data_IF_003286127478
#
_entry.id   IF_003286127478
#
_cell.length_a   1.000
_cell.length_b   1.000
_cell.length_c   1.000
_cell.angle_alpha   90.00
_cell.angle_beta   90.00
_cell.angle_gamma   90.00
#
_symmetry.space_group_name_H-M   'P 1'
#
loop_
_entity.id
_entity.type
_entity.pdbx_description
1 polymer ?
#
# COMPACT_ATOMS: atom_id res chain seq x y z
N UNK A 1 -26.51 -15.08 31.02
CA UNK A 1 -26.09 -14.45 31.72
C UNK A 1 -25.09 -13.68 30.97
N UNK A 2 -25.37 -12.05 30.89
CA UNK A 2 -24.67 -11.17 30.07
C UNK A 2 -23.57 -10.94 30.70
N UNK A 3 -22.13 -11.17 29.74
CA UNK A 3 -21.01 -10.72 30.20
C UNK A 3 -20.30 -8.71 29.88
N UNK A 4 -20.53 -8.86 30.86
CA UNK A 4 -20.25 -7.28 31.05
C UNK A 4 -19.32 -6.90 30.04
N UNK A 5 -19.07 -6.23 29.62
CA UNK A 5 -18.26 -5.66 27.93
C UNK A 5 -16.70 -5.23 29.18
N UNK A 6 -15.84 -5.99 28.84
CA UNK A 6 -14.69 -5.71 29.31
C UNK A 6 -14.06 -4.21 29.14
N UNK A 7 -13.25 -3.73 30.47
CA UNK A 7 -13.14 -2.58 30.48
C UNK A 7 -12.63 -1.98 29.52
N UNK A 8 -12.02 -2.27 28.42
CA UNK A 8 -11.10 -1.47 27.95
C UNK A 8 -11.81 -1.26 26.44
N UNK A 9 -13.49 -1.93 26.76
CA UNK A 9 -14.31 -1.38 24.72
C UNK A 9 -14.52 -0.07 25.17
N UNK A 10 -14.78 0.28 26.27
CA UNK A 10 -15.08 2.23 26.30
C UNK A 10 -13.99 2.80 26.10
N UNK A 11 -12.63 2.41 26.21
CA UNK A 11 -11.19 3.45 26.25
C UNK A 11 -11.34 3.23 24.55
N UNK A 12 -11.56 2.27 23.95
CA UNK A 12 -11.58 2.03 22.47
C UNK A 12 -12.63 2.84 21.74
N UNK A 13 -14.39 3.17 22.65
CA UNK A 13 -15.00 4.01 21.56
C UNK A 13 -14.97 5.61 21.84
N UNK A 14 -13.83 5.79 22.90
CA UNK A 14 -13.93 7.10 23.77
C UNK A 14 -12.44 7.61 22.34
N UNK A 15 -11.89 6.87 22.26
CA UNK A 15 -10.56 6.91 21.17
C UNK A 15 -10.85 7.06 19.25
N UNK A 16 -12.51 6.55 19.58
CA UNK A 16 -12.64 7.30 17.90
C UNK A 16 -12.66 5.96 17.11
N UNK A 17 -12.96 4.92 18.07
CA UNK A 17 -12.70 3.31 16.44
C UNK A 17 -13.62 3.36 16.41
N UNK A 18 -13.91 2.95 14.99
CA UNK A 18 -15.20 3.11 14.21
C UNK A 18 -15.79 1.09 14.65
N UNK A 19 -17.13 1.18 14.98
CA UNK A 19 -17.84 -0.48 15.24
C UNK A 19 -17.69 -1.38 14.36
N UNK A 20 -17.12 -1.29 13.11
CA UNK A 20 -16.80 -1.97 11.73
C UNK A 20 -15.64 -1.94 11.06
N UNK A 21 -14.77 -3.30 11.46
CA UNK A 21 -13.49 -3.42 10.74
C UNK A 21 -13.81 -5.07 9.66
N UNK A 22 -15.38 -4.50 8.95
CA UNK A 22 -15.53 -5.61 7.93
C UNK A 22 -16.27 -4.81 7.20
N UNK A 23 -15.53 -3.61 6.78
CA UNK A 23 -15.51 -2.96 5.24
C UNK A 23 -15.11 -3.48 4.11
N UNK A 24 -15.22 -4.97 3.95
CA UNK A 24 -15.16 -5.89 2.69
C UNK A 24 -15.32 -5.34 1.40
N UNK A 25 -14.77 -4.13 1.09
CA UNK A 25 -15.05 -3.16 0.16
C UNK A 25 -14.11 -1.97 -0.37
N UNK A 26 -13.09 -1.59 0.74
CA UNK A 26 -11.83 -1.42 -0.73
C UNK A 26 -10.99 -2.17 -0.84
N UNK A 27 -11.59 -3.08 -1.91
CA UNK A 27 -11.04 -3.31 -3.38
C UNK A 27 -9.81 -2.67 -3.17
N UNK A 28 -8.63 -2.75 -3.28
CA UNK A 28 -7.18 -2.61 -3.55
C UNK A 28 -7.53 -2.36 -5.20
N UNK A 29 -7.64 -0.86 -5.32
CA UNK A 29 -7.30 -0.78 -6.96
C UNK A 29 -5.89 -0.41 -6.87
N UNK A 30 -5.12 -0.92 -7.09
CA UNK A 30 -3.50 -0.78 -7.78
C UNK A 30 -3.81 0.21 -8.88
N UNK A 31 -3.39 1.52 -7.88
CA UNK A 31 -2.78 2.89 -8.75
C UNK A 31 -1.91 2.77 -9.85
N UNK A 32 -1.51 1.44 -9.82
CA UNK A 32 -0.55 0.51 -11.24
C UNK A 32 -1.19 0.76 -12.23
N UNK A 33 -0.44 1.78 -13.60
CA UNK A 33 -0.83 1.66 -14.50
C UNK A 33 -0.16 0.34 -14.91
N UNK A 34 -0.77 -0.24 -15.81
CA UNK A 34 -0.07 -1.84 -16.14
C UNK A 34 0.25 -1.67 -17.79
N UNK A 35 1.65 -1.82 -17.83
CA UNK A 35 2.19 -1.64 -18.65
C UNK A 35 2.09 -3.23 -19.44
N UNK A 36 1.67 -3.45 -21.33
CA UNK A 36 1.09 -4.99 -21.49
C UNK A 36 2.76 -5.26 -22.37
N UNK A 37 3.71 -5.02 -22.00
CA UNK A 37 4.93 -5.61 -22.73
C UNK A 37 6.27 -5.26 -22.01
N UNK A 38 6.55 -4.29 -21.35
CA UNK A 38 8.01 -3.96 -20.98
C UNK A 38 7.96 -4.69 -19.57
N UNK A 39 6.39 -4.30 -18.64
CA UNK A 39 5.92 -4.22 -17.99
C UNK A 39 7.02 -3.31 -16.73
N UNK A 40 8.24 -2.54 -17.57
CA UNK A 40 8.89 -1.22 -16.63
C UNK A 40 7.57 -0.03 -16.84
N UNK A 41 7.60 0.72 -15.55
CA UNK A 41 6.84 1.62 -15.49
C UNK A 41 6.84 3.02 -16.38
N UNK A 42 6.47 4.23 -16.59
CA UNK A 42 6.78 4.88 -17.64
C UNK A 42 6.51 6.76 -16.42
N UNK A 43 7.70 6.24 -15.97
CA UNK A 43 7.92 7.34 -15.27
C UNK A 43 8.39 8.97 -15.83
N UNK A 44 8.50 8.77 -16.86
CA UNK A 44 9.04 10.02 -17.67
C UNK A 44 8.77 9.94 -19.63
N UNK A 45 9.13 10.98 -20.10
CA UNK A 45 8.95 10.65 -21.83
C UNK A 45 7.69 10.34 -22.13
N UNK A 46 7.36 9.48 -23.72
CA UNK A 46 6.54 9.36 -24.06
C UNK A 46 5.86 8.01 -23.94
N UNK A 47 4.55 8.07 -23.54
CA UNK A 47 3.42 7.23 -23.32
C UNK A 47 2.49 7.49 -24.88
N UNK A 48 2.44 6.04 -24.62
CA UNK A 48 1.39 5.69 -25.50
C UNK A 48 -0.35 4.84 -24.89
N UNK A 49 -1.19 5.60 -25.02
CA UNK A 49 -2.20 5.44 -24.18
C UNK A 49 -3.30 5.06 -25.65
N UNK A 50 -4.58 4.27 -24.96
CA UNK A 50 -5.86 4.10 -25.55
C UNK A 50 -6.06 5.60 -24.59
N UNK A 51 -7.77 5.17 -25.30
CA UNK A 51 -8.71 6.38 -25.14
C UNK A 51 -10.07 5.73 -24.45
N UNK A 52 -9.99 4.57 -25.52
CA UNK A 52 -11.05 3.04 -24.84
C UNK A 52 -11.06 2.40 -24.02
N UNK A 53 -9.34 2.16 -23.53
CA UNK A 53 -9.40 1.05 -22.29
C UNK A 53 -8.33 1.49 -21.72
N UNK A 54 -8.91 1.57 -20.37
CA UNK A 54 -8.46 2.22 -18.82
C UNK A 54 -6.98 1.76 -18.62
N UNK A 55 -6.61 0.56 -19.09
CA UNK A 55 -5.07 0.68 -18.54
C UNK A 55 -4.07 0.27 -19.89
N UNK A 56 -4.47 0.39 -20.82
CA UNK A 56 -3.74 -0.08 -21.93
C UNK A 56 -2.59 1.13 -22.53
N UNK A 57 -1.08 1.01 -22.25
CA UNK A 57 -0.34 1.95 -22.10
C UNK A 57 1.25 0.85 -23.01
N UNK A 58 1.81 2.02 -23.84
CA UNK A 58 3.26 1.41 -24.06
C UNK A 58 3.95 2.70 -24.16
N UNK A 59 5.20 2.02 -23.63
CA UNK A 59 6.64 2.80 -23.59
C UNK A 59 6.58 3.10 -24.81
N UNK A 60 8.05 4.39 -25.30
CA UNK A 60 8.43 4.74 -26.31
C UNK A 60 8.83 3.68 -27.10
N UNK A 61 10.02 2.59 -26.25
CA UNK A 61 10.68 1.75 -26.92
C UNK A 61 9.68 0.45 -27.34
N UNK A 62 8.38 -0.32 -26.66
CA UNK A 62 7.27 -0.50 -27.13
C UNK A 62 6.51 -0.46 -28.05
N UNK A 63 6.32 1.14 -28.35
CA UNK A 63 5.68 1.77 -29.29
C UNK A 63 7.03 1.94 -30.66
N UNK A 64 7.81 1.63 -30.31
CA UNK A 64 8.85 1.81 -31.74
C UNK A 64 9.03 0.27 -32.26
N UNK A 65 9.03 -0.58 -31.27
CA UNK A 65 8.63 -1.84 -32.25
C UNK A 65 7.47 -2.78 -32.53
N UNK A 66 6.43 -1.74 -32.50
CA UNK A 66 4.86 -2.02 -33.12
C UNK A 66 4.95 -0.84 -34.14
N UNK A 67 5.79 -0.48 -34.60
CA UNK A 67 5.66 1.04 -35.34
C UNK A 67 6.53 0.30 -36.60
N UNK A 68 7.19 -0.45 -36.67
CA UNK A 68 7.92 -1.35 -38.00
C UNK A 68 7.01 -2.67 -38.43
N UNK A 69 5.39 -2.14 -38.25
CA UNK A 69 4.78 -3.27 -38.40
C UNK A 69 3.68 -3.05 -39.40
N UNK A 70 3.31 -1.51 -38.64
CA UNK A 70 2.00 -0.44 -39.20
C UNK A 70 2.38 1.02 -38.99
N UNK A 71 1.95 1.56 -39.73
CA UNK A 71 1.94 3.34 -39.50
C UNK A 71 1.40 4.00 -38.31
N UNK A 72 0.66 3.16 -37.97
CA UNK A 72 -0.39 3.11 -36.90
C UNK A 72 -0.25 2.19 -35.78
N UNK A 73 0.20 3.13 -34.34
CA UNK A 73 0.12 2.02 -33.25
C UNK A 73 -1.41 1.80 -32.95
N UNK A 74 -1.20 0.18 -32.88
CA UNK A 74 -2.88 -0.11 -31.97
C UNK A 74 -2.92 -1.63 -31.48
N UNK A 75 -3.56 -1.68 -30.72
CA UNK A 75 -3.75 -3.20 -29.91
C UNK A 75 -5.17 -3.72 -30.05
N UNK A 76 -5.26 -4.63 -29.94
CA UNK A 76 -6.80 -5.52 -30.10
C UNK A 76 -7.37 -5.36 -28.45
N UNK A 77 -8.25 -4.85 -27.99
CA UNK A 77 -9.36 -4.89 -27.26
C UNK A 77 -9.49 -6.41 -26.53
N UNK A 78 -10.05 -6.93 -25.38
CA UNK A 78 -10.55 -8.07 -24.63
C UNK A 78 -11.73 -8.47 -25.84
N UNK A 79 -12.25 -7.28 -26.42
CA UNK A 79 -13.96 -7.15 -27.13
C UNK A 79 -13.33 -7.72 -28.32
N UNK A 80 -12.23 -7.90 -28.98
CA UNK A 80 -11.28 -8.00 -30.28
C UNK A 80 -11.62 -6.73 -31.37
N UNK A 81 -11.90 -5.74 -30.46
CA UNK A 81 -11.68 -4.79 -31.41
C UNK A 81 -10.57 -3.98 -31.84
N UNK A 82 -9.92 -3.36 -32.56
CA UNK A 82 -8.84 -2.45 -32.89
C UNK A 82 -8.82 -1.24 -32.43
N UNK A 83 -7.74 -0.72 -31.04
CA UNK A 83 -8.14 0.63 -30.64
C UNK A 83 -7.05 1.10 -31.38
N UNK A 84 -6.68 2.76 -31.38
CA UNK A 84 -5.71 3.14 -31.53
C UNK A 84 -5.54 3.93 -30.15
N UNK A 85 -3.35 3.76 -30.50
CA UNK A 85 -2.85 4.25 -29.28
C UNK A 85 -2.46 5.83 -29.84
N UNK A 86 -2.59 6.59 -28.99
CA UNK A 86 -1.65 8.27 -29.03
C UNK A 86 -0.41 8.53 -28.30
N UNK A 87 -0.17 9.36 -28.82
CA UNK A 87 1.42 9.65 -27.47
C UNK A 87 0.82 10.97 -26.50
N UNK A 88 0.95 10.62 -25.42
CA UNK A 88 1.29 11.66 -24.49
C UNK A 88 2.65 11.99 -23.71
N UNK A 89 2.67 13.30 -23.89
CA UNK A 89 3.95 13.06 -23.00
C UNK A 89 3.75 13.47 -21.48
N UNK A 90 4.71 12.27 -21.28
CA UNK A 90 4.47 12.37 -19.33
C UNK A 90 5.67 13.50 -18.77
N UNK A 91 5.32 14.35 -18.02
CA UNK A 91 6.38 14.63 -17.21
C UNK A 91 7.41 14.27 -16.23
N UNK A 92 8.44 14.72 -16.35
CA UNK A 92 9.28 13.95 -15.12
C UNK A 92 8.49 13.45 -13.69
N UNK A 93 8.50 12.34 -12.97
CA UNK A 93 8.03 12.56 -11.74
C UNK A 93 8.37 13.71 -10.99
N UNK A 94 8.39 14.28 -10.17
CA UNK A 94 8.62 15.35 -9.15
C UNK A 94 9.60 14.26 -8.26
N UNK A 95 11.06 14.67 -7.90
CA UNK A 95 11.59 13.26 -7.16
C UNK A 95 11.87 13.77 -5.91
N UNK A 96 10.29 14.64 -5.39
CA UNK A 96 10.39 14.87 -4.40
C UNK A 96 9.03 14.30 -3.52
N UNK A 97 9.82 12.88 -3.18
CA UNK A 97 9.13 11.96 -2.14
C UNK A 97 10.02 12.17 -0.46
N UNK A 98 9.78 13.61 -0.27
CA UNK A 98 9.98 14.14 0.93
C UNK A 98 9.46 13.38 2.22
N UNK A 99 9.59 12.41 2.67
CA UNK A 99 8.79 11.80 4.18
C UNK A 99 9.13 12.66 4.89
N UNK A 100 8.32 13.37 5.55
CA UNK A 100 8.65 14.61 6.58
C UNK A 100 7.96 13.74 7.75
N UNK A 101 8.11 12.39 7.76
CA UNK A 101 7.54 11.86 9.10
C UNK A 101 8.80 11.19 10.16
N UNK A 102 8.80 10.90 11.07
CA UNK A 102 9.87 10.86 11.61
C UNK A 102 10.58 8.82 11.35
N UNK A 103 11.64 8.72 11.27
CA UNK A 103 12.15 7.08 11.39
C UNK A 103 11.78 6.17 12.33
N UNK A 104 10.54 5.89 12.78
CA UNK A 104 11.03 5.02 14.18
C UNK A 104 11.62 3.70 14.43
N UNK A 105 13.02 3.83 14.64
CA UNK A 105 13.95 2.89 15.16
C UNK A 105 13.61 1.94 16.02
N UNK A 106 13.41 0.72 15.61
CA UNK A 106 12.57 -0.61 16.71
C UNK A 106 13.13 -1.81 16.21
N UNK A 107 13.76 -2.09 16.69
CA UNK A 107 14.58 -3.82 16.55
C UNK A 107 13.18 -4.72 16.36
N UNK A 108 12.41 -5.02 17.32
CA UNK A 108 10.91 -5.58 17.14
C UNK A 108 9.98 -5.12 15.85
N UNK A 109 9.87 -4.14 15.63
CA UNK A 109 9.27 -3.71 14.71
C UNK A 109 9.71 -3.27 13.22
N UNK A 110 11.05 -3.46 13.28
CA UNK A 110 11.68 -2.94 11.69
C UNK A 110 11.47 -4.22 10.62
N UNK A 111 11.26 -5.37 11.21
CA UNK A 111 10.95 -6.63 10.18
C UNK A 111 9.87 -8.03 10.87
N UNK A 112 9.49 -8.49 9.65
CA UNK A 112 8.21 -9.82 10.27
C UNK A 112 9.00 -10.59 11.14
N UNK A 113 10.27 -10.61 10.54
CA UNK A 113 11.14 -12.60 11.48
C UNK A 113 11.21 -11.81 13.06
N UNK A 114 11.70 -10.72 13.53
CA UNK A 114 12.02 -9.64 14.51
C UNK A 114 11.19 -9.47 15.25
N UNK A 115 9.32 -9.32 14.79
CA UNK A 115 8.27 -9.34 15.04
C UNK A 115 7.49 -10.74 15.91
N UNK A 116 7.94 -11.66 14.38
CA UNK A 116 7.55 -13.13 15.09
C UNK A 116 8.70 -14.14 16.30
N UNK A 117 9.85 -13.38 16.17
CA UNK A 117 10.12 -13.79 17.69
C UNK A 117 10.11 -13.52 18.75
N UNK A 118 10.05 -12.43 18.85
CA UNK A 118 9.57 -11.52 19.98
C UNK A 118 7.92 -11.97 20.49
N UNK A 119 7.06 -12.58 19.34
CA UNK A 119 5.72 -12.70 19.52
C UNK A 119 5.90 -14.41 20.11
N UNK A 120 6.62 -15.43 19.83
CA UNK A 120 7.33 -16.33 20.34
C UNK A 120 7.55 -16.16 21.58
N UNK A 121 8.17 -15.57 21.42
CA UNK A 121 9.26 -15.19 23.00
C UNK A 121 8.04 -14.71 24.16
N UNK A 122 7.66 -14.15 23.76
CA UNK A 122 6.45 -13.78 24.71
C UNK A 122 5.29 -14.48 24.99
N UNK A 123 4.81 -15.46 24.30
CA UNK A 123 3.70 -16.29 24.51
C UNK A 123 2.46 -15.93 24.00
N UNK A 124 3.02 -14.65 23.21
CA UNK A 124 1.55 -13.90 22.80
C UNK A 124 0.68 -14.80 21.59
N UNK A 125 -0.53 -14.67 21.56
CA UNK A 125 -1.99 -15.51 20.95
C UNK A 125 -2.78 -14.61 20.40
N UNK A 126 -3.25 -14.95 19.19
CA UNK A 126 -4.14 -14.31 18.59
C UNK A 126 -5.74 -15.07 17.71
N UNK A 127 -5.21 -16.97 18.23
CA UNK A 127 -6.45 -17.62 18.60
C UNK A 127 -7.45 -17.70 18.72
N UNK A 128 -7.78 -16.65 20.08
CA UNK A 128 -8.89 -16.51 20.84
C UNK A 128 -8.94 -14.89 20.99
N UNK A 129 -10.44 -14.22 20.83
CA UNK A 129 -11.07 -13.13 21.21
C UNK A 129 -10.24 -12.66 22.36
N UNK A 130 -9.76 -12.92 23.70
CA UNK A 130 -9.50 -12.43 24.69
C UNK A 130 -7.80 -12.49 24.88
N UNK A 131 -7.30 -13.69 24.30
CA UNK A 131 -5.97 -13.77 23.88
C UNK A 131 -5.52 -12.57 22.99
N UNK A 132 -6.15 -12.66 21.69
CA UNK A 132 -6.12 -11.31 21.18
C UNK A 132 -5.73 -10.01 21.52
N UNK A 133 -6.68 -9.40 22.16
CA UNK A 133 -6.61 -8.48 22.98
C UNK A 133 -6.04 -8.24 24.05
N UNK A 134 -5.59 -8.93 24.98
CA UNK A 134 -4.37 -9.33 25.81
C UNK A 134 -3.19 -9.05 24.60
N UNK A 135 -2.10 -9.91 23.61
CA UNK A 135 -1.64 -9.37 23.26
C UNK A 135 -1.33 -8.04 22.17
N UNK A 136 -2.45 -8.10 21.78
CA UNK A 136 -2.37 -6.22 21.11
C UNK A 136 -2.22 -5.03 22.14
N UNK A 137 -2.64 -5.02 23.56
CA UNK A 137 -2.53 -4.62 24.42
C UNK A 137 -0.58 -4.26 24.97
N UNK A 138 -0.42 -5.88 25.26
CA UNK A 138 1.07 -5.95 25.42
C UNK A 138 1.66 -5.24 24.42
N UNK A 139 1.77 -5.45 22.99
CA UNK A 139 2.28 -4.82 21.77
C UNK A 139 2.07 -3.20 21.78
N UNK A 140 1.07 -2.80 22.10
CA UNK A 140 1.17 -1.24 22.34
C UNK A 140 1.83 -0.90 23.60
N UNK A 141 1.69 -1.26 24.54
CA UNK A 141 2.77 -0.68 25.87
C UNK A 141 4.19 -0.94 25.11
N UNK A 142 4.62 -1.74 24.68
CA UNK A 142 5.97 -1.78 24.00
C UNK A 142 6.42 -0.75 23.18
N UNK A 143 5.24 -0.61 21.94
CA UNK A 143 5.11 0.53 20.87
C UNK A 143 5.33 2.03 22.17
N UNK A 144 4.67 2.08 23.06
CA UNK A 144 4.57 3.12 23.84
C UNK A 144 5.95 3.58 24.07
N UNK A 145 6.30 2.36 24.85
CA UNK A 145 7.55 2.61 25.77
C UNK A 145 8.82 2.73 24.73
N UNK A 146 8.73 2.02 23.60
CA UNK A 146 9.60 2.79 22.22
C UNK A 146 9.55 4.19 21.76
N UNK A 147 8.35 4.71 22.31
CA UNK A 147 8.13 6.31 21.69
C UNK A 147 8.77 7.48 22.81
N UNK A 148 8.73 6.83 24.18
CA UNK A 148 9.01 7.14 24.87
C UNK A 148 10.90 7.47 25.71
N UNK A 149 11.16 6.45 24.93
CA UNK A 149 12.53 6.92 24.86
C UNK A 149 13.57 7.66 23.95
N UNK A 150 12.47 8.12 22.85
CA UNK A 150 13.40 9.32 22.05
C UNK A 150 13.58 10.25 23.13
N UNK A 151 14.75 10.93 23.01
CA UNK A 151 15.33 12.35 23.69
C UNK A 151 14.25 13.33 23.00
N UNK A 152 13.16 13.76 24.40
CA UNK A 152 12.64 15.17 23.94
C UNK A 152 13.30 16.68 23.29
N UNK A 153 14.09 16.04 22.36
CA UNK A 153 14.95 17.17 21.68
C UNK A 153 15.05 17.25 19.72
N UNK A 154 13.87 16.71 19.80
CA UNK A 154 14.03 16.73 18.13
C UNK A 154 12.22 16.79 17.83
N UNK A 155 11.72 18.03 18.08
CA UNK A 155 10.03 19.20 18.04
C UNK A 155 11.30 20.24 17.17
N UNK A 156 11.71 20.61 15.87
CA UNK A 156 12.01 21.49 15.04
C UNK A 156 11.63 21.46 14.11
#
# INVERSE_FOLDING_TARGET
MELDPPPWLNRMREMGYPPGYLDVGAEDQPSGITIFDCHDPILSGNRWSCNQCKRFHLCSRCAELERESSEQITHTSIRGEKHELYQIRVNDVSSDTEDGDFVLENDIFNDRQSFLKFYQGNHYQFDSLGLAKHSSMMILHQLKNCLQHFPSGMMM
#
